data_IF_875918003857
#
_entry.id   IF_875918003857
#
_cell.length_a   1.000
_cell.length_b   1.000
_cell.length_c   1.000
_cell.angle_alpha   90.00
_cell.angle_beta   90.00
_cell.angle_gamma   90.00
#
_symmetry.space_group_name_H-M   'P 1'
#
loop_
_entity.id
_entity.type
_entity.pdbx_description
1 polymer ?
#
# COMPACT_ATOMS: atom_id res chain seq x y z
N UNK A 1 -58.07 29.65 53.80
CA UNK A 1 -58.19 29.66 52.25
C UNK A 1 -57.11 30.48 51.88
N UNK A 2 -55.85 29.15 51.24
CA UNK A 2 -54.93 29.81 50.69
C UNK A 2 -54.65 29.38 49.41
N UNK A 3 -54.28 30.86 48.24
CA UNK A 3 -54.14 31.13 47.39
C UNK A 3 -52.59 30.38 46.89
N UNK A 4 -52.69 29.70 45.63
CA UNK A 4 -51.64 29.08 44.85
C UNK A 4 -51.80 30.16 44.01
N UNK A 5 -49.80 30.45 43.67
CA UNK A 5 -49.07 31.45 42.76
C UNK A 5 -49.32 30.47 41.82
N UNK A 6 -49.75 31.18 40.65
CA UNK A 6 -49.10 30.65 39.12
C UNK A 6 -48.10 30.70 38.44
N UNK A 7 -47.51 29.60 38.15
CA UNK A 7 -46.13 29.57 37.72
C UNK A 7 -46.02 30.02 36.19
N UNK A 8 -45.01 30.73 35.86
CA UNK A 8 -44.66 31.57 34.66
C UNK A 8 -44.18 30.39 33.89
N UNK A 9 -44.20 30.30 32.83
CA UNK A 9 -43.81 29.19 31.56
C UNK A 9 -42.37 30.20 31.25
N UNK A 10 -41.53 29.42 30.94
CA UNK A 10 -40.07 30.14 30.30
C UNK A 10 -40.24 30.74 29.00
N UNK A 11 -40.23 31.46 28.39
CA UNK A 11 -40.39 32.21 26.92
C UNK A 11 -39.51 31.73 25.85
N UNK A 12 -40.00 30.61 24.99
CA UNK A 12 -39.04 30.31 23.43
C UNK A 12 -37.89 31.49 23.35
N UNK A 13 -36.89 30.64 23.14
CA UNK A 13 -35.43 31.95 22.69
C UNK A 13 -36.11 31.91 21.13
N UNK A 14 -35.48 33.51 20.83
CA UNK A 14 -35.72 34.29 19.76
C UNK A 14 -34.40 33.74 18.47
N UNK A 15 -34.83 33.39 17.49
CA UNK A 15 -33.93 33.23 16.45
C UNK A 15 -32.95 33.87 16.09
N UNK A 16 -31.48 33.34 16.02
CA UNK A 16 -30.71 34.14 15.24
C UNK A 16 -30.84 34.63 13.85
N UNK A 17 -30.05 35.68 13.34
CA UNK A 17 -30.51 36.66 12.14
C UNK A 17 -29.94 35.27 11.33
N UNK A 18 -30.42 35.28 10.04
CA UNK A 18 -29.80 34.93 9.10
C UNK A 18 -28.94 35.73 8.05
N UNK A 19 -27.51 35.67 8.25
CA UNK A 19 -26.81 36.16 7.44
C UNK A 19 -25.01 35.67 7.98
N UNK A 20 -24.57 34.56 7.77
CA UNK A 20 -23.10 33.94 7.67
C UNK A 20 -23.07 33.21 6.15
N UNK A 21 -23.65 33.93 5.37
CA UNK A 21 -22.99 33.04 3.67
C UNK A 21 -21.62 33.11 3.85
N UNK A 22 -20.70 31.89 4.49
CA UNK A 22 -19.55 31.55 4.50
C UNK A 22 -19.46 31.58 2.74
N UNK A 23 -18.36 32.54 2.18
CA UNK A 23 -18.36 32.37 0.93
C UNK A 23 -17.44 31.13 0.37
N UNK A 24 -17.80 29.79 0.28
CA UNK A 24 -17.00 28.70 -0.53
C UNK A 24 -16.51 29.67 -1.86
N UNK A 25 -15.11 29.59 -1.77
CA UNK A 25 -14.68 29.89 -2.95
C UNK A 25 -14.75 28.41 -3.96
N UNK A 26 -15.89 28.71 -5.11
CA UNK A 26 -16.31 28.14 -6.15
C UNK A 26 -14.95 28.29 -6.73
N UNK A 27 -14.04 27.24 -6.26
CA UNK A 27 -13.14 26.53 -7.15
C UNK A 27 -13.42 25.70 -8.15
N UNK A 28 -13.52 26.22 -9.29
CA UNK A 28 -14.24 25.09 -10.45
C UNK A 28 -13.07 23.81 -10.38
N UNK A 29 -14.01 22.87 -9.71
CA UNK A 29 -13.32 21.65 -9.71
C UNK A 29 -13.54 20.86 -11.18
N UNK A 30 -12.99 21.14 -11.94
CA UNK A 30 -12.88 20.06 -12.86
C UNK A 30 -12.66 18.92 -13.13
N UNK A 31 -13.86 17.78 -13.06
CA UNK A 31 -14.25 17.01 -12.39
C UNK A 31 -13.29 15.93 -13.15
N UNK A 32 -12.34 15.08 -12.29
CA UNK A 32 -10.73 14.80 -12.80
C UNK A 32 -11.32 12.95 -13.63
N UNK A 33 -11.14 13.12 -14.66
CA UNK A 33 -11.52 12.23 -15.46
C UNK A 33 -10.52 10.60 -15.76
N UNK A 34 -10.98 9.56 -15.15
CA UNK A 34 -9.93 8.72 -15.60
C UNK A 34 -9.20 8.37 -17.20
N UNK A 35 -9.83 8.70 -17.89
CA UNK A 35 -9.12 9.04 -19.24
C UNK A 35 -8.25 9.67 -19.65
N UNK A 36 -8.10 10.81 -18.76
CA UNK A 36 -7.18 12.16 -18.02
C UNK A 36 -5.36 11.36 -18.34
N UNK A 37 -5.29 10.32 -17.61
CA UNK A 37 -4.40 9.76 -16.79
C UNK A 37 -4.38 8.38 -18.19
N UNK A 38 -4.84 7.88 -18.80
CA UNK A 38 -4.47 6.77 -20.02
C UNK A 38 -3.36 7.17 -20.91
N UNK A 39 -3.01 6.05 -21.38
CA UNK A 39 -1.65 6.06 -22.56
C UNK A 39 -1.54 4.53 -22.69
N UNK A 40 -1.05 4.79 -23.90
CA UNK A 40 -1.04 3.44 -24.48
C UNK A 40 0.48 2.48 -24.13
N UNK A 41 -0.57 1.61 -23.57
CA UNK A 41 0.92 0.51 -22.78
C UNK A 41 0.69 -0.93 -23.66
N UNK A 42 1.89 -0.73 -24.65
CA UNK A 42 1.98 -2.08 -25.62
C UNK A 42 2.38 -3.34 -24.68
N UNK A 43 1.82 -4.45 -25.09
CA UNK A 43 1.62 -5.71 -24.27
C UNK A 43 3.14 -6.42 -24.26
N UNK A 44 3.69 -5.97 -25.23
CA UNK A 44 5.24 -5.97 -25.51
C UNK A 44 6.82 -5.31 -24.47
N UNK A 45 6.05 -4.16 -23.86
CA UNK A 45 6.65 -3.53 -22.82
C UNK A 45 6.06 -4.32 -21.19
N UNK A 46 5.42 -5.34 -21.17
CA UNK A 46 4.89 -5.74 -20.09
C UNK A 46 5.63 -6.62 -19.56
N UNK A 47 6.92 -6.44 -18.71
CA UNK A 47 7.61 -7.93 -17.98
C UNK A 47 6.70 -8.50 -17.55
N UNK A 48 7.18 -10.00 -18.41
CA UNK A 48 6.48 -10.90 -17.43
C UNK A 48 7.77 -12.05 -16.61
N UNK A 49 8.92 -11.24 -16.77
CA UNK A 49 10.19 -12.18 -16.02
C UNK A 49 11.15 -10.98 -15.01
N UNK A 50 11.48 -11.01 -14.07
CA UNK A 50 12.72 -10.69 -13.77
C UNK A 50 13.87 -10.49 -14.65
N UNK A 51 14.74 -9.47 -14.33
CA UNK A 51 15.96 -9.44 -15.38
C UNK A 51 16.75 -10.43 -14.77
N UNK A 52 17.74 -10.97 -15.50
CA UNK A 52 18.28 -12.45 -14.85
C UNK A 52 19.26 -11.72 -14.19
N UNK A 53 19.97 -10.48 -13.80
CA UNK A 53 20.52 -10.39 -12.53
C UNK A 53 19.91 -9.52 -12.16
N UNK A 54 19.46 -9.23 -10.36
CA UNK A 54 18.86 -8.36 -9.58
C UNK A 54 20.00 -7.19 -9.76
N UNK A 55 19.42 -5.41 -10.25
CA UNK A 55 19.57 -4.59 -10.04
C UNK A 55 20.15 -4.02 -11.84
N UNK A 56 20.12 -5.02 -12.39
CA UNK A 56 20.89 -4.78 -14.01
C UNK A 56 19.44 -4.30 -14.54
N UNK A 57 18.23 -3.30 -14.30
CA UNK A 57 17.11 -2.82 -14.98
C UNK A 57 17.61 -1.61 -15.25
N UNK A 58 16.85 -0.68 -15.95
CA UNK A 58 17.28 0.83 -16.56
C UNK A 58 16.75 1.20 -15.12
N UNK A 59 17.24 2.81 -15.09
CA UNK A 59 16.94 3.91 -14.41
C UNK A 59 16.73 4.94 -14.96
N UNK A 60 15.18 5.67 -14.78
CA UNK A 60 15.23 6.89 -15.78
C UNK A 60 15.17 7.89 -14.28
N UNK A 61 15.99 8.85 -14.40
CA UNK A 61 15.80 10.18 -13.56
C UNK A 61 15.35 10.98 -13.96
N UNK A 62 13.90 11.82 -13.27
CA UNK A 62 13.16 13.15 -13.50
C UNK A 62 13.81 13.62 -12.03
N UNK A 63 13.86 14.96 -12.40
CA UNK A 63 14.69 16.07 -12.08
C UNK A 63 14.20 17.60 -12.18
N UNK A 64 13.39 18.40 -11.23
CA UNK A 64 12.93 19.80 -11.67
C UNK A 64 12.47 19.77 -13.00
N UNK A 65 11.99 18.77 -14.03
CA UNK A 65 12.02 18.80 -15.15
C UNK A 65 13.35 18.61 -16.12
N UNK A 66 14.09 17.96 -15.52
CA UNK A 66 14.92 17.21 -16.48
C UNK A 66 14.50 16.07 -16.32
N UNK A 67 15.22 15.37 -17.75
CA UNK A 67 15.40 13.81 -17.57
C UNK A 67 16.33 13.03 -18.62
N UNK A 68 17.08 11.76 -17.46
CA UNK A 68 18.66 11.25 -17.34
C UNK A 68 18.40 9.55 -17.75
N UNK A 69 18.80 8.80 -18.17
CA UNK A 69 19.13 7.76 -18.14
C UNK A 69 20.37 6.64 -17.89
N UNK A 70 19.51 5.76 -17.10
CA UNK A 70 20.66 5.26 -16.09
C UNK A 70 20.85 4.03 -15.98
N UNK A 71 21.43 2.95 -15.72
CA UNK A 71 21.18 1.63 -14.94
C UNK A 71 20.95 1.61 -13.55
N UNK A 72 20.56 1.03 -12.79
CA UNK A 72 19.47 0.57 -11.80
C UNK A 72 20.85 0.71 -10.31
N UNK A 73 21.76 0.13 -11.15
CA UNK A 73 22.95 -0.02 -9.82
C UNK A 73 23.83 1.27 -9.88
N UNK A 74 23.75 2.25 -10.51
CA UNK A 74 24.10 3.72 -10.09
C UNK A 74 23.05 4.49 -9.13
N UNK A 75 21.92 3.64 -8.97
CA UNK A 75 21.01 4.78 -8.04
C UNK A 75 21.63 5.49 -6.76
N UNK A 76 22.55 5.10 -6.18
CA UNK A 76 23.20 5.72 -5.24
C UNK A 76 23.78 7.32 -5.50
N UNK A 77 24.51 6.97 -6.84
CA UNK A 77 24.76 8.58 -7.37
C UNK A 77 23.58 9.48 -7.66
N UNK A 78 22.69 8.84 -7.77
CA UNK A 78 21.47 9.98 -8.57
C UNK A 78 20.59 9.85 -7.41
N UNK A 79 20.72 10.26 -6.35
CA UNK A 79 20.23 10.20 -4.66
C UNK A 79 20.64 11.73 -4.62
N UNK A 80 20.17 12.94 -3.84
CA UNK A 80 20.58 13.79 -3.53
C UNK A 80 20.90 13.45 -1.58
N UNK A 81 22.65 13.88 -1.23
CA UNK A 81 23.41 13.56 -0.59
C UNK A 81 22.59 13.58 1.13
N UNK A 82 22.52 12.47 1.56
CA UNK A 82 21.82 12.52 3.45
C UNK A 82 20.82 12.18 3.42
N UNK A 83 20.12 11.59 1.35
CA UNK A 83 18.86 11.13 1.90
C UNK A 83 18.67 10.30 2.67
N UNK A 84 17.13 10.14 3.34
CA UNK A 84 16.68 9.03 3.98
C UNK A 84 15.83 8.23 3.08
N UNK A 85 15.99 7.15 2.80
CA UNK A 85 15.53 6.23 2.14
C UNK A 85 14.47 5.38 2.69
N UNK A 86 12.94 5.16 2.70
CA UNK A 86 12.12 4.58 3.42
C UNK A 86 11.61 3.49 2.45
N UNK A 87 11.98 2.45 2.86
CA UNK A 87 11.84 0.60 2.34
C UNK A 87 10.21 -0.23 2.68
N UNK A 88 9.52 -0.35 2.26
CA UNK A 88 9.09 -1.44 2.89
C UNK A 88 9.29 -2.69 2.98
N UNK A 89 9.14 -3.23 4.00
CA UNK A 89 9.58 -4.66 4.19
C UNK A 89 8.61 -5.72 4.94
N UNK A 90 7.35 -5.82 4.23
CA UNK A 90 6.32 -6.64 4.26
C UNK A 90 7.27 -7.75 2.85
N UNK A 91 6.81 -8.94 3.82
CA UNK A 91 6.95 -9.92 3.12
C UNK A 91 5.90 -10.97 2.28
N UNK A 92 5.99 -11.66 0.96
CA UNK A 92 5.20 -11.77 0.15
C UNK A 92 4.47 -13.48 0.64
N UNK A 93 3.69 -13.37 1.48
CA UNK A 93 3.09 -14.78 1.93
C UNK A 93 2.99 -16.02 0.67
N UNK A 94 2.77 -17.39 0.71
CA UNK A 94 2.52 -17.94 -0.73
C UNK A 94 1.06 -18.19 -0.29
N UNK A 95 0.03 -16.84 -0.62
CA UNK A 95 -1.27 -16.76 -0.75
C UNK A 95 -2.30 -17.66 -1.45
N UNK A 96 -1.25 -18.44 -2.64
CA UNK A 96 -2.21 -19.14 -3.14
C UNK A 96 -2.60 -20.30 -2.94
N UNK A 97 -3.40 -21.13 -2.16
CA UNK A 97 -3.42 -22.39 -2.08
C UNK A 97 -4.31 -23.27 -3.44
N UNK A 98 -3.83 -24.31 -3.48
CA UNK A 98 -4.51 -24.89 -4.77
C UNK A 98 -5.06 -26.41 -3.90
N UNK A 99 -6.33 -27.06 -3.87
CA UNK A 99 -7.06 -28.01 -3.95
C UNK A 99 -7.92 -28.92 -5.32
N UNK A 100 -7.45 -30.49 -5.16
CA UNK A 100 -8.48 -30.99 -6.02
C UNK A 100 -9.64 -31.75 -5.48
N UNK A 101 -10.40 -31.97 -5.89
CA UNK A 101 -11.60 -32.66 -5.65
C UNK A 101 -11.34 -33.87 -5.96
N UNK A 102 -11.66 -35.38 -5.27
CA UNK A 102 -12.09 -36.37 -5.90
C UNK A 102 -12.32 -36.29 -7.05
N UNK A 103 -13.07 -35.54 -7.94
CA UNK A 103 -13.69 -35.47 -9.24
C UNK A 103 -12.91 -35.27 -10.23
N UNK A 104 -11.72 -34.55 -9.70
CA UNK A 104 -10.22 -33.92 -10.17
C UNK A 104 -10.73 -32.51 -10.59
N UNK A 105 -11.77 -32.09 -9.63
CA UNK A 105 -11.77 -30.37 -10.03
C UNK A 105 -11.00 -29.34 -9.24
N UNK A 106 -10.13 -28.66 -10.10
CA UNK A 106 -9.10 -27.81 -9.55
C UNK A 106 -9.87 -26.71 -9.01
N UNK A 107 -9.41 -26.14 -7.31
CA UNK A 107 -10.39 -25.24 -6.44
C UNK A 107 -9.20 -24.34 -5.78
N UNK A 108 -9.17 -23.40 -6.57
CA UNK A 108 -7.91 -22.44 -6.18
C UNK A 108 -8.65 -21.35 -4.82
N UNK A 109 -7.95 -21.06 -3.91
CA UNK A 109 -8.16 -20.01 -2.54
C UNK A 109 -7.45 -19.22 -2.61
N UNK A 110 -7.08 -17.96 -2.86
CA UNK A 110 -6.67 -16.75 -2.59
C UNK A 110 -6.79 -16.21 -1.61
N UNK A 111 -5.77 -15.94 -0.69
CA UNK A 111 -5.83 -15.18 0.56
C UNK A 111 -5.71 -13.90 0.14
N UNK A 112 -6.89 -13.08 0.71
CA UNK A 112 -7.01 -11.67 0.52
C UNK A 112 -6.91 -10.96 2.44
N UNK A 113 -7.64 -10.92 3.70
CA UNK A 113 -7.30 -10.69 4.76
C UNK A 113 -7.77 -11.73 5.56
N UNK A 114 -6.98 -11.25 6.91
CA UNK A 114 -7.32 -12.43 8.26
C UNK A 114 -8.22 -11.85 8.53
N UNK A 115 -9.53 -12.99 8.86
CA UNK A 115 -10.71 -12.55 9.96
C UNK A 115 -10.66 -13.31 11.29
N UNK A 116 -10.20 -14.28 11.30
CA UNK A 116 -10.37 -14.94 12.86
C UNK A 116 -8.76 -15.85 13.22
N UNK A 117 -7.92 -15.81 14.13
CA UNK A 117 -8.58 -15.16 15.43
C UNK A 117 -8.43 -14.10 15.78
N UNK A 118 -7.34 -13.65 14.66
CA UNK A 118 -7.37 -11.96 14.50
C UNK A 118 -7.23 -11.61 13.42
N UNK A 119 -7.40 -9.52 12.94
CA UNK A 119 -7.53 -9.03 11.77
C UNK A 119 -5.72 -8.74 11.45
N UNK A 120 -5.01 -9.11 12.96
CA UNK A 120 -3.68 -8.84 12.65
C UNK A 120 -2.73 -10.19 11.52
N UNK A 121 -2.31 -9.67 10.47
CA UNK A 121 -1.44 -10.86 9.70
C UNK A 121 -0.58 -11.56 10.71
N UNK A 122 0.52 -10.84 11.43
CA UNK A 122 1.39 -11.63 11.85
C UNK A 122 0.67 -12.46 12.99
N UNK A 123 -0.18 -12.01 13.95
CA UNK A 123 -0.43 -12.89 14.78
C UNK A 123 -1.63 -14.54 14.37
N UNK A 124 -2.12 -13.89 12.75
CA UNK A 124 -2.54 -15.14 11.90
C UNK A 124 -1.82 -16.07 11.44
N UNK A 125 -0.59 -15.74 11.23
CA UNK A 125 0.58 -16.20 10.54
C UNK A 125 0.93 -17.25 11.64
N UNK A 126 1.43 -16.77 12.89
CA UNK A 126 1.63 -17.30 14.24
C UNK A 126 0.73 -18.41 14.53
N UNK A 127 -0.50 -18.50 14.03
CA UNK A 127 -1.61 -19.21 14.58
C UNK A 127 -1.38 -21.22 14.31
N UNK A 128 -1.88 -21.59 15.28
CA UNK A 128 -1.62 -23.05 15.13
C UNK A 128 -2.90 -23.43 15.23
N UNK A 129 -3.56 -25.07 14.27
CA UNK A 129 -4.76 -25.08 14.81
C UNK A 129 -5.78 -24.90 13.31
N UNK A 130 -6.51 -23.44 13.58
CA UNK A 130 -7.42 -23.01 13.19
C UNK A 130 -7.24 -21.53 12.77
N UNK A 131 -7.63 -21.33 11.38
CA UNK A 131 -7.70 -19.08 11.40
C UNK A 131 -8.66 -19.60 9.93
N UNK A 132 -9.72 -18.07 9.83
CA UNK A 132 -10.52 -17.65 8.55
C UNK A 132 -9.74 -16.49 7.63
N UNK A 133 -9.98 -16.93 6.86
CA UNK A 133 -9.92 -16.00 5.99
C UNK A 133 -10.54 -15.05 4.91
N UNK A 134 -10.63 -14.11 4.63
CA UNK A 134 -11.44 -13.33 3.49
C UNK A 134 -10.44 -14.09 2.26
N UNK A 135 -11.28 -14.63 1.17
CA UNK A 135 -10.63 -15.23 0.04
C UNK A 135 -11.22 -14.79 -1.12
N UNK A 136 -10.42 -14.98 -2.41
CA UNK A 136 -10.80 -15.10 -3.68
C UNK A 136 -11.00 -16.73 -4.12
N UNK A 137 -11.92 -16.84 -4.33
CA UNK A 137 -11.84 -18.55 -5.16
C UNK A 137 -11.88 -18.48 -6.37
N UNK A 138 -11.53 -19.38 -6.79
CA UNK A 138 -11.14 -19.53 -8.22
C UNK A 138 -11.90 -20.59 -8.23
N UNK A 139 -12.45 -20.67 -9.57
CA UNK A 139 -13.79 -21.47 -9.88
C UNK A 139 -14.81 -21.52 -8.94
N UNK A 140 -15.16 -21.05 -7.72
CA UNK A 140 -16.07 -20.88 -7.35
C UNK A 140 -17.45 -21.85 -7.50
N UNK A 141 -17.90 -21.36 -8.62
CA UNK A 141 -18.86 -22.32 -8.96
C UNK A 141 -19.02 -24.32 -8.83
N UNK A 142 -17.65 -24.72 -8.57
CA UNK A 142 -17.37 -25.97 -8.42
C UNK A 142 -17.10 -26.56 -7.02
N UNK A 143 -17.35 -25.42 -6.08
CA UNK A 143 -17.13 -25.75 -4.45
C UNK A 143 -19.08 -25.18 -3.74
N UNK A 144 -19.29 -24.88 -4.75
CA UNK A 144 -20.89 -24.00 -3.81
C UNK A 144 -21.71 -25.49 -3.13
N UNK A 145 -21.28 -26.67 -3.20
CA UNK A 145 -21.67 -28.37 -2.23
C UNK A 145 -21.17 -27.97 -1.15
N UNK A 146 -20.98 -26.95 -0.43
CA UNK A 146 -20.06 -27.22 1.14
C UNK A 146 -19.38 -28.11 1.38
N UNK A 147 -18.86 -29.01 0.37
CA UNK A 147 -17.77 -29.72 0.99
C UNK A 147 -16.49 -29.65 1.26
N UNK A 148 -15.87 -30.30 2.90
CA UNK A 148 -14.26 -29.61 3.07
C UNK A 148 -13.43 -29.73 1.84
N UNK A 149 -12.53 -29.43 1.30
CA UNK A 149 -11.46 -29.10 0.55
C UNK A 149 -10.69 -30.23 1.44
N UNK A 150 -9.68 -31.16 1.02
CA UNK A 150 -9.09 -31.95 2.11
C UNK A 150 -7.37 -31.94 1.32
N UNK A 151 -6.47 -31.50 1.98
CA UNK A 151 -4.90 -31.97 1.58
C UNK A 151 -4.46 -33.03 2.90
N UNK A 152 -4.66 -33.98 3.15
CA UNK A 152 -4.24 -35.13 3.95
C UNK A 152 -3.13 -35.17 3.93
N UNK A 153 -2.27 -34.80 3.52
CA UNK A 153 -0.29 -34.60 3.61
C UNK A 153 -0.38 -34.07 4.73
N UNK A 154 -0.84 -32.79 5.24
CA UNK A 154 -0.88 -31.93 6.01
C UNK A 154 -2.12 -31.71 7.31
N UNK A 155 -2.66 -32.55 6.58
CA UNK A 155 -4.68 -32.62 7.77
C UNK A 155 -4.62 -31.35 7.74
N UNK A 156 -4.69 -30.44 6.38
CA UNK A 156 -5.90 -29.32 6.19
C UNK A 156 -6.77 -29.50 5.74
N UNK A 157 -8.06 -29.22 6.14
CA UNK A 157 -9.20 -28.91 5.91
C UNK A 157 -9.70 -27.39 5.68
N UNK A 158 -10.11 -27.33 4.48
CA UNK A 158 -10.77 -25.68 3.60
C UNK A 158 -12.14 -25.94 3.99
N UNK A 159 -12.94 -25.34 4.54
CA UNK A 159 -14.64 -24.63 4.72
C UNK A 159 -14.99 -23.73 4.06
N UNK A 160 -16.25 -23.46 3.13
CA UNK A 160 -16.22 -22.10 2.91
C UNK A 160 -17.75 -21.66 3.98
N UNK A 161 -17.29 -20.68 5.22
CA UNK A 161 -18.19 -20.19 6.21
C UNK A 161 -18.43 -18.97 5.92
N UNK A 162 -17.97 -18.57 4.71
CA UNK A 162 -19.30 -17.23 4.05
C UNK A 162 -19.54 -17.17 2.84
N UNK A 163 -19.66 -15.75 2.45
CA UNK A 163 -19.51 -15.99 0.54
C UNK A 163 -18.10 -16.22 0.17
N UNK A 164 -17.35 -15.43 0.81
CA UNK A 164 -15.70 -15.51 0.28
C UNK A 164 -15.12 -15.54 1.99
N UNK A 165 -15.40 -16.31 2.34
CA UNK A 165 -14.95 -16.58 3.97
C UNK A 165 -14.44 -17.78 3.86
N UNK A 166 -13.46 -18.48 4.40
CA UNK A 166 -12.53 -19.68 4.75
C UNK A 166 -12.39 -20.16 5.56
N UNK A 167 -12.78 -20.96 6.17
CA UNK A 167 -11.62 -21.62 7.61
C UNK A 167 -10.82 -22.46 7.28
N UNK A 168 -10.11 -22.25 7.59
CA UNK A 168 -8.65 -23.48 7.42
C UNK A 168 -8.70 -24.09 9.06
N UNK A 169 -8.95 -25.19 8.51
CA UNK A 169 -7.92 -26.09 9.82
C UNK A 169 -6.66 -27.52 9.94
N UNK A 170 -5.71 -27.10 10.16
CA UNK A 170 -4.71 -28.55 10.56
C UNK A 170 -4.37 -28.29 11.54
N UNK A 171 -3.21 -29.70 11.65
CA UNK A 171 -2.19 -29.59 12.79
C UNK A 171 -0.42 -29.47 12.62
N UNK A 172 0.01 -30.10 13.56
CA UNK A 172 1.11 -29.87 14.09
C UNK A 172 2.64 -28.66 13.82
N UNK A 173 1.77 -27.65 13.04
CA UNK A 173 2.89 -26.22 12.43
C UNK A 173 1.87 -25.02 12.23
N UNK A 174 2.78 -24.11 12.77
CA UNK A 174 2.54 -22.72 12.26
C UNK A 174 1.33 -22.53 11.13
N UNK A 175 0.64 -21.42 10.45
CA UNK A 175 -0.02 -21.13 9.26
C UNK A 175 1.28 -20.58 8.28
N UNK A 176 2.38 -20.30 8.75
CA UNK A 176 3.05 -19.41 8.21
C UNK A 176 4.13 -20.78 7.77
N UNK A 177 4.11 -21.65 8.36
CA UNK A 177 5.13 -23.09 8.15
C UNK A 177 3.96 -23.60 6.85
N UNK A 178 2.76 -23.95 7.02
CA UNK A 178 1.51 -24.31 6.37
C UNK A 178 1.92 -23.83 4.96
N UNK A 179 1.55 -22.55 5.24
CA UNK A 179 1.38 -21.72 3.84
C UNK A 179 3.32 -21.77 2.32
N UNK A 180 3.85 -22.14 3.50
CA UNK A 180 5.19 -22.24 3.12
C UNK A 180 4.94 -23.48 2.17
N UNK A 181 4.67 -24.53 2.68
CA UNK A 181 4.59 -25.96 1.76
C UNK A 181 3.63 -26.27 0.64
N UNK A 182 2.65 -25.40 1.16
CA UNK A 182 1.13 -25.95 -0.37
C UNK A 182 0.73 -24.90 -0.95
N UNK A 183 1.06 -23.60 -0.46
CA UNK A 183 0.66 -22.16 -0.69
C UNK A 183 2.09 -22.07 -2.42
N UNK A 184 1.53 -20.74 -3.00
CA UNK A 184 1.89 -20.63 -4.24
C UNK A 184 2.56 -19.22 -3.95
N UNK A 185 3.68 -18.42 -4.50
CA UNK A 185 3.70 -17.00 -5.01
C UNK A 185 2.51 -16.54 -5.85
N UNK A 186 1.68 -15.34 -4.80
CA UNK A 186 0.64 -14.42 -5.95
C UNK A 186 1.48 -13.56 -6.85
N UNK A 187 1.63 -14.36 -8.14
CA UNK A 187 2.05 -13.38 -9.10
C UNK A 187 0.94 -12.12 -9.26
N UNK A 188 1.16 -10.68 -9.26
CA UNK A 188 0.34 -10.29 -10.35
C UNK A 188 -0.73 -10.86 -11.42
N UNK A 189 -1.92 -10.24 -11.63
CA UNK A 189 -2.60 -10.56 -12.78
C UNK A 189 -2.52 -10.57 -14.16
N UNK A 190 -1.72 -9.51 -14.29
CA UNK A 190 -1.13 -9.86 -15.62
C UNK A 190 0.20 -10.25 -16.40
N UNK A 191 0.89 -10.62 -15.08
CA UNK A 191 1.80 -12.03 -15.67
C UNK A 191 1.14 -13.42 -15.83
N UNK A 192 0.48 -12.96 -17.05
CA UNK A 192 -0.11 -14.69 -17.38
C UNK A 192 1.02 -16.07 -18.18
N UNK A 193 0.98 -16.00 -17.29
CA UNK A 193 2.16 -17.71 -17.02
C UNK A 193 2.36 -18.18 -15.55
N UNK A 194 2.34 -19.51 -15.35
CA UNK A 194 2.32 -20.16 -14.31
C UNK A 194 3.64 -19.85 -13.14
N UNK A 195 3.39 -20.07 -12.26
CA UNK A 195 4.49 -19.64 -10.93
C UNK A 195 5.62 -20.66 -11.46
N UNK A 196 6.80 -20.10 -11.72
CA UNK A 196 8.09 -20.46 -11.51
C UNK A 196 8.65 -20.86 -10.48
N UNK A 197 9.35 -21.65 -10.07
CA UNK A 197 10.29 -21.65 -8.55
C UNK A 197 10.79 -20.65 -8.04
N UNK A 198 11.97 -19.79 -9.18
CA UNK A 198 12.59 -18.75 -8.84
C UNK A 198 11.61 -17.62 -8.62
N UNK A 199 10.78 -17.45 -8.66
CA UNK A 199 9.06 -16.30 -8.10
C UNK A 199 9.12 -16.36 -6.81
N UNK A 200 9.37 -17.33 -6.33
CA UNK A 200 9.40 -17.11 -4.48
C UNK A 200 10.42 -16.52 -4.00
N UNK A 201 11.87 -16.56 -5.06
CA UNK A 201 12.82 -15.82 -4.43
C UNK A 201 12.80 -14.70 -5.55
N UNK A 202 12.48 -14.73 -6.53
CA UNK A 202 12.89 -13.36 -7.32
C UNK A 202 11.35 -12.24 -6.88
N UNK A 203 10.41 -12.78 -6.69
CA UNK A 203 9.41 -11.40 -5.78
C UNK A 203 9.30 -11.84 -4.39
N UNK A 204 10.62 -11.41 -3.62
CA UNK A 204 10.77 -10.72 -2.61
C UNK A 204 11.77 -9.59 -2.71
N UNK A 205 11.99 -8.47 -1.43
CA UNK A 205 13.09 -8.06 -1.87
C UNK A 205 14.18 -8.67 -0.76
N UNK A 206 15.29 -8.15 -1.05
CA UNK A 206 16.61 -8.64 -0.26
C UNK A 206 16.54 -8.19 1.17
N UNK A 207 15.36 -7.35 2.15
CA UNK A 207 15.04 -6.93 3.09
C UNK A 207 14.07 -6.92 3.94
N UNK A 208 12.96 -8.14 3.31
CA UNK A 208 11.46 -8.49 3.70
C UNK A 208 11.69 -9.47 5.14
N UNK A 209 10.92 -8.83 5.76
CA UNK A 209 10.88 -9.64 7.50
C UNK A 209 9.60 -9.65 7.50
N UNK A 210 8.40 -9.04 7.73
CA UNK A 210 6.97 -8.89 8.39
C UNK A 210 6.19 -9.81 7.33
N UNK A 211 5.89 -11.33 7.65
CA UNK A 211 4.99 -11.84 6.64
C UNK A 211 3.75 -11.36 6.45
N UNK A 212 2.99 -11.52 5.13
CA UNK A 212 1.34 -10.61 5.30
C UNK A 212 0.88 -10.30 4.02
N UNK A 213 2.17 -9.69 3.15
CA UNK A 213 1.94 -9.23 1.49
C UNK A 213 1.25 -10.47 1.10
N UNK A 214 0.24 -9.61 0.21
CA UNK A 214 -0.38 -10.64 -0.94
C UNK A 214 0.48 -10.21 -2.22
N UNK A 215 1.42 -9.19 -2.43
CA UNK A 215 1.63 -8.94 -3.65
C UNK A 215 3.64 -7.56 -2.94
N UNK A 216 4.29 -8.10 -3.52
CA UNK A 216 5.72 -7.41 -3.46
C UNK A 216 5.57 -5.76 -2.99
N UNK A 217 6.38 -5.24 -2.86
CA UNK A 217 6.73 -3.71 -2.88
C UNK A 217 7.74 -3.96 -4.18
N UNK A 218 6.92 -3.75 -5.37
CA UNK A 218 7.80 -4.15 -6.93
C UNK A 218 9.20 -3.03 -6.61
N UNK A 219 8.68 -2.03 -6.59
CA UNK A 219 10.48 -0.84 -6.42
C UNK A 219 11.07 -1.44 -5.62
N UNK A 220 10.86 -2.36 -4.60
CA UNK A 220 12.14 -3.29 -3.73
C UNK A 220 12.81 -3.93 -4.51
N UNK A 221 12.72 -4.85 -5.69
CA UNK A 221 13.27 -5.57 -5.93
C UNK A 221 14.13 -5.66 -7.02
N UNK A 222 14.51 -3.69 -7.34
CA UNK A 222 15.42 -3.75 -7.86
C UNK A 222 16.89 -3.74 -7.20
N UNK A 223 16.50 -3.37 -6.05
CA UNK A 223 17.80 -3.65 -4.70
C UNK A 223 18.60 -4.92 -4.53
N UNK A 224 20.10 -5.09 -4.24
CA UNK A 224 20.08 -5.99 -4.04
C UNK A 224 21.33 -5.86 -2.80
N UNK A 225 22.06 -6.65 -1.78
CA UNK A 225 22.73 -6.42 -0.99
C UNK A 225 24.10 -5.26 -1.01
N UNK A 226 24.48 -5.51 -2.27
CA UNK A 226 25.60 -4.56 -2.91
C UNK A 226 25.09 -3.06 -2.97
N UNK A 227 24.17 -2.97 -3.45
CA UNK A 227 23.24 -1.36 -3.49
C UNK A 227 23.28 -1.23 -2.35
N UNK A 228 22.39 -1.72 -1.30
CA UNK A 228 22.39 -1.47 -0.03
C UNK A 228 23.90 -0.88 1.00
N UNK A 229 24.41 -1.66 0.60
CA UNK A 229 25.67 -1.36 1.11
C UNK A 229 26.15 0.11 0.57
N UNK A 230 26.27 0.58 -0.57
CA UNK A 230 26.76 1.28 -1.60
C UNK A 230 25.99 2.55 -0.65
N UNK A 231 24.97 2.61 -0.73
CA UNK A 231 23.89 3.81 0.08
C UNK A 231 24.21 4.17 1.10
N UNK A 232 25.05 2.99 1.77
CA UNK A 232 25.17 3.09 3.48
C UNK A 232 26.84 4.20 3.38
N UNK A 233 27.33 3.61 2.56
CA UNK A 233 28.83 3.55 2.36
C UNK A 233 29.03 5.47 1.86
N UNK A 234 27.95 6.04 0.98
CA UNK A 234 27.43 7.39 0.70
C UNK A 234 26.86 8.34 1.34
N UNK A 235 26.80 7.64 2.78
CA UNK A 235 25.95 8.44 3.45
C UNK A 235 24.52 8.76 3.44
N UNK A 236 24.15 7.87 2.86
CA UNK A 236 22.48 7.64 2.36
C UNK A 236 21.91 6.71 4.36
N UNK A 237 20.58 7.23 4.53
CA UNK A 237 20.13 6.40 5.71
C UNK A 237 18.94 5.78 5.09
N UNK A 238 19.12 4.67 5.84
CA UNK A 238 17.90 3.69 5.15
C UNK A 238 17.06 3.46 6.42
N UNK A 239 15.62 3.67 6.32
CA UNK A 239 14.72 3.35 7.18
C UNK A 239 13.34 2.26 6.51
N UNK A 240 12.56 1.55 7.52
CA UNK A 240 11.72 0.65 7.14
C UNK A 240 10.17 1.04 7.41
N UNK A 241 9.30 0.87 6.69
CA UNK A 241 7.77 0.69 7.57
C UNK A 241 7.39 -0.97 6.74
N UNK A 242 6.17 -1.17 7.58
CA UNK A 242 5.50 -2.25 7.30
C UNK A 242 4.48 -1.65 6.35
N UNK A 243 3.81 -1.98 5.33
CA UNK A 243 2.61 -1.74 4.78
C UNK A 243 2.18 -3.43 4.36
N UNK A 244 1.13 -3.95 4.53
CA UNK A 244 0.76 -5.38 3.84
C UNK A 244 -0.45 -5.12 2.85
N UNK A 245 0.88 -5.17 1.23
CA UNK A 245 0.05 -4.80 0.21
C UNK A 245 -1.11 -6.38 -0.16
N UNK A 246 -2.40 -5.44 -0.35
CA UNK A 246 -3.36 -6.09 -0.44
C UNK A 246 -3.83 -6.82 -1.72
N UNK A 247 -4.74 -7.72 -2.41
CA UNK A 247 -4.50 -7.85 -3.57
C UNK A 247 -5.27 -6.56 -5.07
N UNK A 248 -6.39 -5.67 -3.74
CA UNK A 248 -6.64 -4.32 -4.38
C UNK A 248 -5.91 -3.42 -5.23
N UNK A 249 -4.64 -3.51 -5.35
CA UNK A 249 -3.61 -2.42 -5.60
C UNK A 249 -3.45 -2.72 -7.22
N UNK A 250 -4.00 -3.68 -7.26
CA UNK A 250 -3.74 -4.49 -8.84
C UNK A 250 -5.04 -4.41 -9.79
N UNK A 251 -6.46 -3.82 -8.87
CA UNK A 251 -7.36 -3.83 -9.79
C UNK A 251 -7.54 -2.26 -10.14
N UNK A 252 -8.19 -2.45 -11.71
CA UNK A 252 -8.16 -0.68 -12.15
C UNK A 252 -9.26 -0.10 -11.56
N UNK A 253 -9.32 1.25 -11.59
CA UNK A 253 -10.46 2.28 -11.22
C UNK A 253 -11.35 1.64 -12.39
N UNK A 254 -12.78 2.16 -11.48
CA UNK A 254 -13.97 1.41 -12.27
C UNK A 254 -14.94 2.49 -12.60
N UNK A 255 -14.64 3.32 -11.79
CA UNK A 255 -15.60 4.75 -11.91
C UNK A 255 -14.83 5.68 -13.00
N UNK A 256 -16.08 6.75 -13.10
CA UNK A 256 -15.40 8.00 -14.32
C UNK A 256 -15.11 8.91 -13.48
N UNK A 257 -15.81 9.40 -12.51
CA UNK A 257 -15.01 10.08 -11.37
C UNK A 257 -14.04 9.31 -10.88
N UNK A 258 -12.65 10.06 -10.56
CA UNK A 258 -11.31 9.54 -10.00
C UNK A 258 -11.79 9.51 -8.45
N UNK A 259 -12.47 10.69 -8.11
CA UNK A 259 -12.41 11.09 -6.54
C UNK A 259 -13.78 10.17 -5.61
N UNK A 260 -14.16 9.38 -6.56
CA UNK A 260 -15.38 8.86 -6.33
C UNK A 260 -15.29 6.68 -6.35
N UNK A 261 -13.52 6.57 -6.51
CA UNK A 261 -13.33 5.41 -6.60
C UNK A 261 -12.88 5.07 -4.79
N UNK A 262 -13.47 4.18 -4.41
CA UNK A 262 -13.37 3.58 -3.03
C UNK A 262 -11.63 2.84 -2.77
N UNK A 263 -11.17 3.22 -2.07
CA UNK A 263 -9.82 2.76 -1.88
C UNK A 263 -10.10 1.77 -0.81
N UNK A 264 -9.46 0.20 -0.88
CA UNK A 264 -9.14 -0.37 -0.12
C UNK A 264 -8.13 -0.27 1.36
N UNK A 265 -8.55 -0.64 2.09
CA UNK A 265 -7.74 -0.36 3.51
C UNK A 265 -6.57 -1.56 3.66
N UNK A 266 -5.60 -0.66 4.05
CA UNK A 266 -4.44 -1.87 4.59
C UNK A 266 -4.19 -1.43 5.92
N UNK A 267 -3.41 -2.00 6.16
CA UNK A 267 -2.75 -2.83 7.06
C UNK A 267 -0.90 -1.74 7.53
N UNK A 268 -0.71 -0.92 8.36
CA UNK A 268 0.67 -0.17 8.29
C UNK A 268 1.02 -0.46 10.11
N UNK A 269 2.38 -0.72 9.75
CA UNK A 269 3.09 -0.69 11.12
C UNK A 269 4.72 0.28 10.60
N UNK A 270 4.66 1.04 11.73
CA UNK A 270 6.21 1.89 12.17
C UNK A 270 6.62 2.18 13.19
N UNK A 271 8.16 1.66 13.50
CA UNK A 271 8.99 1.45 14.61
C UNK A 271 8.69 2.55 14.96
N UNK A 272 8.92 3.03 16.25
CA UNK A 272 9.35 4.72 16.48
C UNK A 272 10.88 5.18 16.26
N UNK A 273 11.77 4.12 16.33
CA UNK A 273 13.41 4.80 16.16
C UNK A 273 12.85 5.17 14.51
N UNK A 274 12.65 4.83 13.77
CA UNK A 274 12.17 4.88 12.37
C UNK A 274 11.54 6.33 12.56
N UNK A 275 10.05 6.50 13.78
CA UNK A 275 9.66 8.02 13.55
C UNK A 275 10.43 8.90 14.14
N UNK A 276 11.22 8.91 15.15
CA UNK A 276 12.58 9.65 15.28
C UNK A 276 13.31 9.97 14.41
N UNK A 277 13.96 9.14 13.54
CA UNK A 277 14.78 9.50 12.55
C UNK A 277 14.17 10.18 11.83
N UNK A 278 12.75 9.98 11.13
CA UNK A 278 11.89 10.70 9.55
C UNK A 278 11.62 12.29 10.48
N UNK A 279 11.77 12.64 11.37
CA UNK A 279 11.70 13.70 12.25
C UNK A 279 12.91 14.90 11.77
N UNK A 280 13.93 13.81 11.90
CA UNK A 280 14.85 15.08 11.47
C UNK A 280 15.64 14.91 10.24
N UNK A 281 15.15 13.83 9.23
CA UNK A 281 15.48 13.65 8.18
C UNK A 281 15.11 14.65 7.19
N UNK A 282 16.36 15.26 6.12
CA UNK A 282 16.54 16.52 5.46
C UNK A 282 15.80 16.42 4.24
N UNK A 283 15.90 14.98 3.57
CA UNK A 283 15.18 14.76 2.42
C UNK A 283 14.84 13.07 2.76
N UNK A 284 13.14 12.92 2.18
CA UNK A 284 12.94 11.59 2.81
C UNK A 284 12.03 11.12 1.32
N UNK A 285 13.35 10.08 0.94
CA UNK A 285 12.61 9.54 -0.38
C UNK A 285 11.90 8.52 -0.41
N UNK A 286 10.85 7.63 -0.70
CA UNK A 286 9.64 6.80 -0.73
C UNK A 286 10.44 5.38 -1.87
N UNK A 287 10.36 4.37 -1.43
CA UNK A 287 11.34 3.30 -2.33
C UNK A 287 9.50 2.91 -2.30
N UNK A 288 9.12 3.31 -3.81
CA UNK A 288 7.40 2.39 -3.55
C UNK A 288 6.54 2.98 -3.44
N UNK A 289 5.17 2.70 -3.92
CA UNK A 289 4.27 3.87 -3.72
C UNK A 289 3.73 3.09 -2.63
N UNK A 290 3.62 1.84 -2.30
CA UNK A 290 3.53 1.34 -0.89
C UNK A 290 4.02 2.50 0.27
N UNK A 291 5.56 2.54 0.44
CA UNK A 291 6.24 3.49 1.40
C UNK A 291 5.72 4.84 1.28
N UNK A 292 5.45 5.47 0.05
CA UNK A 292 4.87 7.07 0.06
C UNK A 292 3.50 6.51 0.93
N UNK A 293 2.75 5.78 0.78
CA UNK A 293 1.27 5.96 1.30
C UNK A 293 1.35 5.85 2.77
N UNK A 294 2.19 4.75 3.25
CA UNK A 294 2.62 4.86 4.61
C UNK A 294 2.83 6.07 5.57
N UNK A 295 4.31 6.92 4.69
CA UNK A 295 4.56 7.93 4.95
C UNK A 295 3.76 9.43 5.19
N UNK A 296 2.95 9.57 4.20
CA UNK A 296 1.82 10.07 4.32
C UNK A 296 0.99 9.92 5.04
N UNK A 297 0.68 8.88 5.27
CA UNK A 297 -0.72 8.24 6.39
C UNK A 297 -0.38 8.84 7.55
N UNK A 298 1.16 8.03 8.27
CA UNK A 298 1.60 8.65 9.58
C UNK A 298 1.59 10.39 9.72
N UNK A 299 1.88 10.94 8.81
CA UNK A 299 1.80 12.33 8.69
C UNK A 299 0.44 12.85 9.08
N UNK A 300 -0.57 12.31 8.54
CA UNK A 300 -2.01 12.71 8.15
C UNK A 300 -2.65 11.74 10.18
N UNK A 301 -1.98 11.01 10.67
CA UNK A 301 -2.11 11.02 12.21
C UNK A 301 -1.51 11.61 12.67
N UNK A 302 -0.63 12.89 12.42
CA UNK A 302 -0.24 13.96 13.21
C UNK A 302 -0.81 15.07 13.28
N UNK A 303 -1.57 14.79 12.34
CA UNK A 303 -2.38 16.08 12.01
C UNK A 303 -3.79 15.48 12.86
N UNK A 304 -4.53 14.49 12.89
CA UNK A 304 -5.96 13.94 13.24
C UNK A 304 -5.17 14.51 14.77
N UNK A 305 -4.34 13.78 15.47
CA UNK A 305 -3.73 13.92 16.79
C UNK A 305 -4.07 15.76 17.24
N UNK A 306 -2.90 16.45 16.59
CA UNK A 306 -3.35 17.68 17.18
C UNK A 306 -4.79 18.35 17.07
N UNK A 307 -5.81 17.14 16.26
CA UNK A 307 -7.56 17.53 16.69
C UNK A 307 -8.01 17.21 17.70
N UNK A 308 -6.98 15.98 18.63
CA UNK A 308 -7.85 15.21 19.58
C UNK A 308 -8.09 13.63 18.99
N UNK A 309 -7.73 13.56 18.19
CA UNK A 309 -8.37 12.14 17.36
C UNK A 309 -6.86 11.38 17.52
N UNK A 310 -7.63 9.84 18.31
CA UNK A 310 -6.30 9.33 18.65
C UNK A 310 -6.43 7.70 17.72
N UNK A 311 -7.51 7.52 17.16
CA UNK A 311 -7.17 6.59 16.03
C UNK A 311 -6.28 6.50 15.01
N UNK A 312 -5.48 5.53 14.96
CA UNK A 312 -4.83 5.35 13.27
C UNK A 312 -5.14 4.81 12.27
N UNK A 313 -6.28 5.78 11.66
CA UNK A 313 -7.39 5.08 10.86
C UNK A 313 -7.19 6.21 9.56
N UNK A 314 -6.66 6.82 8.82
CA UNK A 314 -6.59 7.83 7.43
C UNK A 314 -7.49 6.63 6.49
N UNK A 315 -8.29 7.64 6.53
CA UNK A 315 -9.79 7.67 5.44
C UNK A 315 -9.20 8.26 4.17
N UNK A 316 -10.24 7.76 3.43
CA UNK A 316 -9.49 8.38 2.31
C UNK A 316 -9.53 9.70 1.60
N UNK A 317 -10.64 10.87 2.60
CA UNK A 317 -11.37 12.25 2.43
C UNK A 317 -10.35 13.13 3.41
N UNK A 318 -9.65 12.04 4.27
CA UNK A 318 -9.25 13.08 5.41
C UNK A 318 -7.66 13.99 4.78
N UNK A 319 -7.14 13.78 3.93
CA UNK A 319 -5.97 15.40 3.42
C UNK A 319 -6.99 16.37 2.57
N UNK A 320 -8.42 15.98 2.43
CA UNK A 320 -8.66 17.13 1.52
C UNK A 320 -9.90 18.01 3.11
N UNK A 321 -10.19 17.18 4.53
CA UNK A 321 -11.11 17.56 5.18
C UNK A 321 -10.25 18.48 6.29
N UNK A 322 -8.57 18.18 6.58
CA UNK A 322 -8.01 18.69 7.60
C UNK A 322 -6.96 19.95 7.06
N UNK A 323 -6.62 20.44 7.46
CA UNK A 323 -5.70 22.04 7.76
C UNK A 323 -4.10 21.04 7.84
N UNK A 324 -3.40 20.93 7.37
CA UNK A 324 -1.86 20.83 6.93
C UNK A 324 -1.12 21.07 7.66
N UNK A 325 -0.58 20.63 8.81
CA UNK A 325 0.98 21.40 9.58
C UNK A 325 1.84 21.00 9.21
N UNK A 326 3.34 21.20 9.81
CA UNK A 326 4.60 20.96 9.38
C UNK A 326 4.92 19.65 9.76
N UNK A 327 5.75 19.22 8.91
CA UNK A 327 5.85 17.80 9.06
C UNK A 327 6.79 17.51 10.73
N UNK A 328 7.81 18.63 11.46
CA UNK A 328 8.10 18.40 12.41
C UNK A 328 7.15 18.15 13.80
N UNK A 329 6.13 19.22 13.32
CA UNK A 329 5.03 19.23 14.58
C UNK A 329 4.30 17.67 14.15
N UNK A 330 3.80 17.16 13.33
CA UNK A 330 3.08 16.36 13.17
C UNK A 330 3.87 15.23 13.68
N UNK A 331 4.86 14.25 13.61
CA UNK A 331 5.64 13.46 13.66
C UNK A 331 6.06 13.48 15.67
N UNK A 332 6.20 14.82 15.83
CA UNK A 332 6.50 15.22 17.39
C UNK A 332 4.77 14.52 18.32
N UNK A 333 3.46 14.97 17.63
CA UNK A 333 2.85 14.80 17.99
C UNK A 333 2.50 13.09 17.94
N UNK A 334 2.76 12.53 17.31
CA UNK A 334 3.02 11.11 17.32
C UNK A 334 3.73 10.71 17.66
N UNK A 335 5.07 11.05 18.17
CA UNK A 335 5.70 10.32 19.09
C UNK A 335 5.16 10.40 20.52
N UNK A 336 4.81 12.08 20.58
CA UNK A 336 3.76 12.15 22.36
C UNK A 336 2.86 11.35 22.50
N UNK A 337 1.67 10.86 21.51
CA UNK A 337 0.88 9.83 21.22
C UNK A 337 1.52 8.52 21.67
N UNK A 338 2.65 8.10 21.34
CA UNK A 338 3.78 7.39 21.75
C UNK A 338 3.87 7.25 22.95
N UNK A 339 4.15 8.07 23.77
CA UNK A 339 5.35 7.82 24.78
C UNK A 339 3.79 7.50 25.94
N UNK A 340 2.83 8.48 25.38
CA UNK A 340 1.50 8.45 26.68
C UNK A 340 0.83 7.03 26.63
N UNK A 341 0.72 6.19 25.27
CA UNK A 341 0.35 4.82 25.61
C UNK A 341 1.47 3.36 25.82
N UNK A 342 3.01 4.10 26.44
CA UNK A 342 3.72 3.00 25.97
C UNK A 342 4.46 2.61 24.62
N UNK A 343 4.26 2.75 23.58
CA UNK A 343 4.19 2.39 22.16
C UNK A 343 5.54 2.27 21.74
N UNK A 344 6.32 1.31 21.78
CA UNK A 344 7.66 0.98 20.66
C UNK A 344 7.61 0.40 19.63
N UNK A 345 6.11 0.55 18.91
CA UNK A 345 5.81 0.23 17.18
C UNK A 345 4.32 1.17 17.56
N UNK A 346 3.84 1.36 16.39
CA UNK A 346 2.54 2.23 16.10
C UNK A 346 1.82 1.45 14.36
N UNK A 347 1.24 0.98 14.85
CA UNK A 347 0.10 0.31 13.85
C UNK A 347 -0.92 1.01 14.06
N UNK A 348 -1.47 0.60 12.77
CA UNK A 348 -2.90 1.97 11.86
C UNK A 348 -3.38 1.18 10.74
N UNK A 349 -4.34 1.70 9.88
CA UNK A 349 -4.83 1.03 8.62
C UNK A 349 -5.07 2.78 8.13
N UNK A 350 -4.96 2.29 7.02
CA UNK A 350 -5.34 3.77 5.56
C UNK A 350 -6.04 3.06 4.57
N UNK A 351 -6.84 4.01 4.17
CA UNK A 351 -7.20 4.27 2.88
C UNK A 351 -6.78 5.68 2.03
N UNK A 352 -5.52 6.20 2.10
CA UNK A 352 -5.38 6.92 1.74
C UNK A 352 -5.41 7.12 0.33
N UNK A 353 -5.90 8.20 -0.40
CA UNK A 353 -6.19 8.34 -2.12
C UNK A 353 -5.51 9.70 -2.87
N UNK A 354 -4.35 8.75 -2.85
CA UNK A 354 -3.09 10.12 -3.53
C UNK A 354 -3.61 10.48 -5.33
N UNK A 355 -3.62 11.29 -5.51
CA UNK A 355 -4.17 12.25 -6.87
C UNK A 355 -3.77 13.73 -7.06
N UNK A 356 -3.80 13.88 -8.14
CA UNK A 356 -3.04 15.02 -8.69
C UNK A 356 -4.14 16.64 -8.12
N UNK A 357 -3.48 17.63 -7.02
CA UNK A 357 -3.59 18.41 -6.32
C UNK A 357 -3.51 17.81 -4.76
N UNK A 358 -3.18 16.52 -4.66
CA UNK A 358 -2.76 16.31 -3.25
C UNK A 358 -1.59 17.19 -2.67
N UNK A 359 -1.14 17.60 -1.50
CA UNK A 359 0.06 18.49 -1.04
C UNK A 359 0.93 17.26 0.10
N UNK A 360 2.17 16.68 -0.32
CA UNK A 360 2.69 16.24 0.21
C UNK A 360 3.42 16.89 1.58
N UNK A 361 3.20 15.96 2.96
CA UNK A 361 3.47 16.37 3.75
C UNK A 361 4.94 15.97 4.56
N UNK A 362 5.33 14.65 3.52
CA UNK A 362 6.63 13.58 4.27
C UNK A 362 7.81 13.37 2.88
N UNK A 363 7.20 12.78 1.74
CA UNK A 363 7.56 12.85 0.65
C UNK A 363 8.01 13.70 -0.19
N UNK A 364 9.83 13.94 -0.26
CA UNK A 364 10.34 14.57 -0.97
C UNK A 364 10.78 13.95 -2.71
N UNK A 365 10.79 12.94 -2.53
CA UNK A 365 11.01 12.33 -3.77
C UNK A 365 10.49 10.33 -4.15
N UNK A 366 10.26 9.99 -4.67
CA UNK A 366 10.16 8.36 -5.39
C UNK A 366 10.79 8.09 -5.68
N UNK A 367 10.89 6.53 -5.68
CA UNK A 367 11.82 5.34 -6.64
C UNK A 367 10.96 4.64 -6.20
N UNK A 368 10.00 4.42 -8.21
CA UNK A 368 9.35 3.60 -8.64
C UNK A 368 9.15 2.63 -9.86
N UNK A 369 8.66 1.83 -9.95
CA UNK A 369 8.43 0.89 -11.22
C UNK A 369 7.21 2.02 -12.25
N UNK A 370 6.75 1.61 -13.31
CA UNK A 370 6.09 2.06 -14.20
C UNK A 370 4.61 1.66 -14.38
N UNK A 371 3.46 2.27 -13.87
CA UNK A 371 1.82 1.15 -13.80
C UNK A 371 0.94 1.60 -14.74
N UNK A 372 0.34 0.39 -14.41
CA UNK A 372 -1.07 0.35 -15.43
C UNK A 372 -1.51 1.61 -15.65
N UNK A 373 -2.20 1.96 -17.27
CA UNK A 373 -2.91 3.13 -17.18
C UNK A 373 -4.42 2.93 -16.26
N UNK A 374 -5.03 3.83 -15.89
CA UNK A 374 -6.24 3.86 -15.34
C UNK A 374 -6.16 3.21 -14.18
N UNK A 375 -4.90 3.39 -13.39
CA UNK A 375 -4.63 3.10 -12.00
C UNK A 375 -4.56 4.05 -11.05
N UNK A 376 -4.86 3.46 -9.63
CA UNK A 376 -4.70 4.33 -8.59
C UNK A 376 -3.36 5.08 -8.40
N UNK A 377 -1.99 4.28 -8.76
CA UNK A 377 -0.61 4.00 -8.52
C UNK A 377 -0.03 5.45 -9.42
N UNK A 378 -0.58 5.13 -11.36
CA UNK A 378 -0.46 6.78 -11.84
C UNK A 378 -0.57 7.66 -11.49
N UNK A 379 -2.44 7.74 -11.16
CA UNK A 379 -2.72 9.19 -10.09
C UNK A 379 -1.37 9.74 -8.95
N UNK A 380 -0.86 8.73 -8.36
CA UNK A 380 0.12 9.13 -7.50
C UNK A 380 1.24 9.44 -8.11
N UNK A 381 1.85 8.85 -8.87
CA UNK A 381 2.66 9.30 -9.87
C UNK A 381 2.57 10.83 -10.39
N UNK A 382 1.57 11.52 -11.03
CA UNK A 382 0.82 12.00 -11.48
C UNK A 382 0.63 13.54 -10.46
N UNK A 383 0.32 12.95 -9.18
CA UNK A 383 0.27 14.15 -8.07
C UNK A 383 1.75 14.33 -7.46
N UNK A 384 2.48 13.60 -7.90
CA UNK A 384 3.86 13.74 -7.29
C UNK A 384 4.67 14.92 -8.49
N UNK A 385 4.49 14.62 -9.89
CA UNK A 385 5.39 15.01 -10.74
C UNK A 385 4.72 16.08 -11.69
N UNK A 386 3.38 16.44 -11.13
CA UNK A 386 2.25 17.14 -12.04
C UNK A 386 2.14 16.51 -13.10
N UNK A 387 1.96 16.87 -14.62
CA UNK A 387 1.74 17.45 -16.00
C UNK A 387 2.76 16.38 -16.80
N UNK A 388 4.16 16.68 -15.96
CA UNK A 388 5.59 16.09 -16.98
C UNK A 388 5.50 14.67 -16.52
N UNK A 389 4.25 13.39 -15.74
CA UNK A 389 4.13 12.44 -15.70
C UNK A 389 3.93 11.68 -17.14
N UNK A 390 3.13 12.40 -18.07
CA UNK A 390 3.09 12.05 -19.39
C UNK A 390 4.42 11.94 -20.43
N UNK A 391 5.07 13.15 -19.89
CA UNK A 391 6.65 13.13 -20.83
C UNK A 391 7.77 12.23 -20.57
N UNK A 392 7.65 11.89 -19.14
CA UNK A 392 8.01 10.80 -18.38
C UNK A 392 8.01 9.35 -18.68
N UNK A 393 6.86 9.08 -18.74
CA UNK A 393 5.84 8.01 -19.59
C UNK A 393 6.33 7.82 -21.28
N UNK A 394 5.87 8.93 -21.45
CA UNK A 394 6.37 8.41 -23.66
C UNK A 394 8.08 8.50 -23.34
N UNK A 395 8.77 8.97 -22.53
CA UNK A 395 10.43 8.67 -22.73
C UNK A 395 10.66 7.50 -22.01
N UNK A 396 9.84 6.67 -21.63
CA UNK A 396 10.13 5.46 -21.29
C UNK A 396 10.08 4.35 -22.19
N UNK A 397 8.58 4.60 -22.79
CA UNK A 397 8.10 3.79 -23.89
C UNK A 397 9.42 4.02 -25.34
N UNK A 398 9.56 5.07 -25.58
CA UNK A 398 10.76 5.68 -26.48
C UNK A 398 12.04 4.80 -26.52
N UNK A 399 12.68 4.78 -25.55
CA UNK A 399 13.87 4.04 -24.99
C UNK A 399 13.57 2.81 -24.17
N UNK A 400 12.57 2.07 -24.50
CA UNK A 400 12.86 0.63 -24.86
C UNK A 400 12.32 0.30 -23.00
N UNK A 401 11.80 0.57 -22.14
CA UNK A 401 11.71 0.21 -21.54
C UNK A 401 10.46 -0.50 -20.85
N UNK A 402 10.79 -1.74 -20.08
CA UNK A 402 9.83 -2.34 -19.42
C UNK A 402 9.01 -1.94 -18.31
N UNK A 403 7.63 -2.37 -18.18
CA UNK A 403 6.66 -1.93 -17.44
C UNK A 403 6.29 -3.16 -16.00
N UNK A 404 5.31 -2.29 -15.17
CA UNK A 404 5.03 -3.23 -14.18
C UNK A 404 6.43 -3.73 -13.06
N UNK A 405 6.11 -5.18 -12.59
CA UNK A 405 6.02 -5.64 -11.59
C UNK A 405 8.13 -6.09 -11.63
N UNK A 406 8.05 -6.64 -12.72
CA UNK A 406 9.37 -7.31 -13.37
C UNK A 406 9.93 -6.27 -14.34
N UNK A 407 9.36 -5.22 -14.29
CA UNK A 407 9.92 -4.00 -15.12
C UNK A 407 11.33 -3.16 -14.62
N UNK A 408 11.30 -1.77 -15.46
CA UNK A 408 12.38 -0.98 -15.06
C UNK A 408 11.51 0.13 -14.16
N UNK A 409 13.00 0.53 -13.57
CA UNK A 409 12.60 1.70 -12.35
C UNK A 409 12.84 3.63 -12.71
N UNK A 410 12.16 4.41 -12.45
CA UNK A 410 12.36 5.73 -12.50
C UNK A 410 12.50 6.23 -10.73
N UNK A 411 13.53 7.27 -10.70
CA UNK A 411 13.98 8.53 -9.67
C UNK A 411 12.70 9.20 -9.99
N UNK A 412 11.95 9.82 -8.95
CA UNK A 412 11.08 11.14 -9.00
C UNK A 412 11.65 12.08 -8.56
N UNK A 413 12.23 13.12 -8.50
CA UNK A 413 12.57 14.12 -7.61
C UNK A 413 11.40 15.52 -8.35
N UNK A 414 10.92 15.95 -8.22
CA UNK A 414 9.95 17.03 -8.73
C UNK A 414 10.58 18.32 -8.30
#
# INVERSE_FOLDING_TARGET
MNKIPKQHSPKSPKPLPDSLHLHIKNSNHRTMKLDDFAYDLPESRIAKHPPKERGSSKLLVYREGDIQHHGFGTIADQLPEGSTLVFNNTKVIPARIIFHKETGARVEIFLLEPLAPSTAHEEVMLTQGSCTWKCMIGNAKRWRDGTPLVNETYSLEATLTGEDEVTFTWTGMTFSELLTEIGKTPLPPYILREVEREDSDRYQTVYSKMDGAVAAPTAGLHFTDGIMEELESKGMHTEYVTLHVSAGTFLPIRTGDISAHPMHNEQVWIARDTIESLRTATKTIAVGTTSLRTLESLYWFGVRLQQGQEDFYIRQEDPQEMEAIDKQTALQNVLRYMDKHALNQLGGQTEIFIYPGYTFGMCEGLITNYHMPGTTLILLVAALVGEDWRRIYQEALDNDYRFLSYGDSSLLLP
#
